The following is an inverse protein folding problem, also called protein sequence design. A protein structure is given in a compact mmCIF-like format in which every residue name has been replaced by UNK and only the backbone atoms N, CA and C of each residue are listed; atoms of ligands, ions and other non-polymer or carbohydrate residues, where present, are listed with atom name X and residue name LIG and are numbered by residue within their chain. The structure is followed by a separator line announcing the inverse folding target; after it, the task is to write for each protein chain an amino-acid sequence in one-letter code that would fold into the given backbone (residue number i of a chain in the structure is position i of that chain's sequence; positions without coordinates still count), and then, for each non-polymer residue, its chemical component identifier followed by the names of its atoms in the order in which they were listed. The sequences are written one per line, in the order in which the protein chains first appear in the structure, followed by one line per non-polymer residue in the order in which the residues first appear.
data_IF_272156994783
#
_entry.id   IF_272156994783
#
_cell.length_a   1.000
_cell.length_b   1.000
_cell.length_c   1.000
_cell.angle_alpha   90.00
_cell.angle_beta   90.00
_cell.angle_gamma   90.00
#
_symmetry.space_group_name_H-M   'P 1'
#
loop_
_entity.id
_entity.type
_entity.pdbx_description
1 polymer ?
#
# COMPACT_ATOMS: atom_id res chain seq x y z
N UNK A 1 17.39 2.43 28.07
CA UNK A 1 17.38 1.10 26.76
C UNK A 1 16.29 0.73 26.40
N UNK A 2 15.19 1.37 26.56
CA UNK A 2 13.73 0.30 25.90
C UNK A 2 13.09 1.77 24.95
N UNK A 3 13.21 2.60 24.95
CA UNK A 3 11.97 3.76 24.51
C UNK A 3 12.45 3.59 23.14
N UNK A 4 13.98 3.22 22.26
CA UNK A 4 13.99 2.91 20.96
C UNK A 4 13.37 1.22 20.45
N UNK A 5 13.35 0.62 21.07
CA UNK A 5 12.70 -0.93 20.84
C UNK A 5 11.24 -0.30 20.78
N UNK A 6 10.51 0.11 21.79
CA UNK A 6 9.58 0.14 21.68
C UNK A 6 8.92 1.33 20.12
N UNK A 7 9.89 2.10 19.71
CA UNK A 7 9.27 2.93 19.05
C UNK A 7 9.71 2.08 17.30
N UNK A 8 10.31 1.60 17.53
CA UNK A 8 10.49 0.45 16.04
C UNK A 8 9.35 -0.44 16.16
N UNK A 9 9.24 -1.19 17.15
CA UNK A 9 8.10 -2.16 16.66
C UNK A 9 6.50 -1.28 16.53
N UNK A 10 6.59 0.21 16.91
CA UNK A 10 5.15 0.98 16.62
C UNK A 10 4.90 1.40 15.13
N UNK A 11 6.91 1.76 14.59
CA UNK A 11 6.72 1.90 13.58
C UNK A 11 6.33 0.81 12.39
N UNK A 12 7.21 -0.75 12.61
CA UNK A 12 7.13 -1.29 11.93
C UNK A 12 5.49 -2.14 11.45
N UNK A 13 4.66 -1.82 12.98
CA UNK A 13 3.47 -1.78 12.97
C UNK A 13 2.56 -1.36 12.04
N UNK A 14 3.01 -0.25 11.91
CA UNK A 14 1.88 0.76 10.96
C UNK A 14 2.14 0.58 9.60
N UNK A 15 3.41 0.11 8.88
CA UNK A 15 3.59 -0.23 7.97
C UNK A 15 2.75 -1.93 7.47
N UNK A 16 2.82 -2.65 8.58
CA UNK A 16 1.62 -3.64 8.37
C UNK A 16 0.47 -3.30 8.52
N UNK A 17 0.04 -2.18 9.34
CA UNK A 17 -1.32 -1.38 9.04
C UNK A 17 -1.71 -1.00 7.49
N UNK A 18 -0.90 -0.36 7.40
CA UNK A 18 -0.81 0.30 5.83
C UNK A 18 -0.84 -0.89 5.07
N UNK A 19 -0.19 -1.88 5.42
CA UNK A 19 0.30 -2.89 3.97
C UNK A 19 -1.84 -3.80 3.85
N UNK A 20 -2.26 -4.25 4.84
CA UNK A 20 -3.04 -4.49 5.25
C UNK A 20 -4.14 -4.22 4.99
N UNK A 21 -4.12 -2.64 5.07
CA UNK A 21 -5.42 -1.96 4.76
C UNK A 21 -5.63 -1.81 3.74
N UNK A 22 -4.46 -1.90 2.35
CA UNK A 22 -4.30 -1.73 1.32
C UNK A 22 -4.75 -2.92 0.51
N UNK A 23 -4.23 -4.37 1.03
CA UNK A 23 -4.60 -5.83 0.31
C UNK A 23 -6.07 -6.22 0.46
N UNK A 24 -6.60 -5.35 1.49
CA UNK A 24 -7.91 -5.48 1.83
C UNK A 24 -8.84 -5.31 0.85
N UNK A 25 -8.48 -4.63 -0.21
CA UNK A 25 -9.33 -3.54 -1.38
C UNK A 25 -9.52 -4.64 -2.72
N UNK A 26 -10.61 -4.84 -3.43
CA UNK A 26 -10.75 -5.92 -4.25
C UNK A 26 -9.86 -5.56 -5.29
N UNK A 27 -9.56 -6.31 -5.80
CA UNK A 27 -8.72 -6.35 -7.12
C UNK A 27 -6.75 -6.29 -6.75
N UNK A 28 -7.23 -5.70 -5.65
CA UNK A 28 -5.50 -5.46 -5.02
C UNK A 28 -4.76 -7.16 -5.24
N UNK A 29 -3.65 -7.04 -5.93
CA UNK A 29 -2.73 -8.20 -5.70
C UNK A 29 -1.61 -8.39 -4.77
N UNK A 30 -0.86 -7.01 -4.76
CA UNK A 30 -0.10 -6.79 -3.63
C UNK A 30 -0.11 -4.97 -3.16
N UNK A 31 0.47 -5.21 -1.86
CA UNK A 31 0.85 -3.78 -1.58
C UNK A 31 1.74 -3.39 -1.02
N UNK A 32 2.71 -2.57 -0.44
CA UNK A 32 3.98 -1.98 0.31
C UNK A 32 3.95 -0.99 0.52
N UNK A 33 4.32 -0.89 1.88
CA UNK A 33 4.77 0.73 2.39
C UNK A 33 5.99 1.20 2.37
N UNK A 34 6.22 1.93 1.22
CA UNK A 34 7.72 2.31 0.74
C UNK A 34 8.13 4.25 1.49
N UNK A 35 9.11 4.38 1.01
CA UNK A 35 10.28 5.65 1.62
C UNK A 35 9.60 5.94 3.20
N UNK A 36 9.48 4.87 4.18
CA UNK A 36 9.80 4.65 5.34
C UNK A 36 7.91 5.11 5.82
N UNK A 37 6.82 4.71 5.19
CA UNK A 37 5.54 4.55 5.45
C UNK A 37 4.69 5.94 4.89
N UNK A 38 5.25 6.49 3.99
CA UNK A 38 5.10 7.94 3.46
C UNK A 38 4.39 7.39 1.99
N UNK A 39 4.40 6.55 1.14
CA UNK A 39 3.86 5.81 0.23
C UNK A 39 3.43 4.73 0.45
N UNK A 40 2.21 4.07 -0.10
CA UNK A 40 1.84 2.99 -0.42
C UNK A 40 1.99 3.14 -1.74
N UNK A 41 2.52 1.66 -2.24
CA UNK A 41 2.56 1.20 -3.67
C UNK A 41 1.38 -0.06 -3.95
N UNK A 42 0.86 -0.13 -4.68
CA UNK A 42 -0.47 -0.79 -4.83
C UNK A 42 -0.49 -1.21 -6.02
N UNK A 43 -0.21 -2.80 -6.17
CA UNK A 43 -0.31 -3.31 -7.41
C UNK A 43 -1.25 -4.03 -7.79
N UNK A 44 -2.15 -3.97 -9.02
CA UNK A 44 -3.52 -4.65 -9.42
C UNK A 44 -3.19 -5.25 -11.02
N UNK A 45 -3.92 -6.13 -10.90
CA UNK A 45 -4.06 -6.91 -12.28
C UNK A 45 -4.87 -6.48 -13.39
N UNK A 46 -4.16 -6.26 -14.32
CA UNK A 46 -5.05 -5.54 -15.49
C UNK A 46 -6.51 -5.90 -16.28
N UNK A 47 -6.19 -7.32 -16.23
CA UNK A 47 -7.25 -7.72 -16.33
C UNK A 47 -8.53 -8.04 -15.49
N UNK A 48 -8.51 -7.69 -14.13
CA UNK A 48 -9.61 -7.27 -13.21
C UNK A 48 -10.14 -6.31 -12.65
N UNK A 49 -9.01 -5.13 -13.17
CA UNK A 49 -9.06 -3.47 -12.92
C UNK A 49 -8.76 -2.69 -14.19
N UNK A 50 -9.72 -2.03 -14.40
CA UNK A 50 -9.39 -1.33 -15.83
C UNK A 50 -8.75 -0.11 -14.99
N UNK A 51 -8.59 1.24 -16.03
CA UNK A 51 -8.33 2.79 -15.51
C UNK A 51 -9.11 3.58 -14.92
N UNK A 52 -10.07 3.50 -14.97
CA UNK A 52 -11.51 4.17 -13.87
C UNK A 52 -11.74 3.17 -12.53
N UNK A 53 -11.27 2.32 -12.51
CA UNK A 53 -11.67 1.27 -11.16
C UNK A 53 -9.99 1.79 -10.33
N UNK A 54 -9.36 1.70 -11.11
CA UNK A 54 -7.75 1.74 -10.41
C UNK A 54 -7.55 3.42 -9.93
N UNK A 55 -8.24 4.18 -10.73
CA UNK A 55 -8.29 5.59 -10.62
C UNK A 55 -9.06 6.07 -9.12
N UNK A 56 -10.56 5.06 -9.12
CA UNK A 56 -11.07 5.10 -7.95
C UNK A 56 -10.69 4.20 -6.46
N UNK A 57 -10.04 2.97 -6.94
CA UNK A 57 -9.30 2.28 -5.74
C UNK A 57 -8.40 2.70 -5.23
N UNK A 58 -7.59 3.73 -5.93
CA UNK A 58 -6.64 4.92 -5.56
C UNK A 58 -7.25 6.08 -4.14
N UNK A 59 -8.25 6.67 -5.02
CA UNK A 59 -8.80 7.51 -4.15
C UNK A 59 -9.35 6.60 -3.14
N UNK A 60 -10.27 6.07 -2.98
CA UNK A 60 -11.06 4.73 -1.91
C UNK A 60 -9.86 4.65 -0.83
N UNK A 61 -9.09 3.88 -1.29
CA UNK A 61 -7.61 3.79 -0.33
C UNK A 61 -6.87 5.16 0.33
N UNK A 62 -7.07 6.12 -0.31
CA UNK A 62 -6.42 7.00 0.44
C UNK A 62 -7.44 7.94 1.62
N UNK A 63 -8.52 7.53 0.89
CA UNK A 63 -9.85 7.94 2.31
C UNK A 63 -9.51 7.08 3.28
N UNK A 64 -9.84 5.73 2.89
CA UNK A 64 -9.61 4.89 3.96
C UNK A 64 -8.20 5.15 4.83
N UNK A 65 -6.74 5.16 4.79
CA UNK A 65 -5.62 5.61 5.06
C UNK A 65 -5.84 6.44 6.09
N UNK A 66 -6.66 8.32 5.54
CA UNK A 66 -7.26 9.10 6.50
C UNK A 66 -7.86 8.87 7.44
N UNK A 67 -8.57 8.35 7.10
CA UNK A 67 -10.20 7.74 8.17
C UNK A 67 -9.12 6.80 9.14
N UNK A 68 -8.57 5.99 8.70
CA UNK A 68 -8.00 4.91 10.24
C UNK A 68 -6.98 4.81 10.88
N UNK A 69 -6.05 5.43 10.39
CA UNK A 69 -4.74 5.47 10.90
C UNK A 69 -4.34 7.20 10.99
N UNK A 70 -4.13 7.45 12.28
CA UNK A 70 -3.58 8.42 12.58
C UNK A 70 -2.06 8.78 12.34
N UNK A 71 -1.98 9.20 10.90
CA UNK A 71 -0.59 9.17 10.51
C UNK A 71 -0.09 10.85 10.61
N UNK A 72 1.35 11.15 11.03
CA UNK A 72 1.60 12.24 11.10
C UNK A 72 2.27 12.60 9.64
N UNK A 73 1.01 13.78 8.64
CA UNK A 73 1.59 14.08 7.77
C UNK A 73 0.99 12.99 6.46
N UNK A 74 1.24 13.63 5.61
CA UNK A 74 0.74 12.68 4.11
C UNK A 74 1.12 11.41 3.92
N UNK A 75 0.30 10.60 2.97
CA UNK A 75 0.51 9.61 2.75
C UNK A 75 -0.15 9.34 1.38
N UNK A 76 1.25 8.81 0.33
CA UNK A 76 1.19 8.85 -0.83
C UNK A 76 0.39 7.90 -0.99
N UNK A 77 -0.76 7.69 -2.08
CA UNK A 77 -1.10 5.97 -2.75
C UNK A 77 -0.70 6.48 -4.29
N UNK A 78 -0.09 5.01 -4.76
CA UNK A 78 0.19 5.29 -6.36
C UNK A 78 -0.25 4.13 -6.24
N UNK A 79 -1.23 3.70 -7.16
CA UNK A 79 -1.93 2.36 -7.42
C UNK A 79 -0.95 2.04 -9.46
N UNK A 80 -0.86 1.21 -9.38
CA UNK A 80 0.08 0.21 -10.51
C UNK A 80 -0.78 -0.70 -11.16
N UNK A 81 -1.00 -0.65 -12.07
CA UNK A 81 -1.45 -1.82 -13.00
C UNK A 81 -0.34 -2.29 -14.07
N UNK A 82 -0.07 -3.76 -13.38
CA UNK A 82 1.29 -4.31 -14.34
C UNK A 82 1.03 -5.20 -14.48
N UNK A 83 1.36 -5.95 -15.85
CA UNK A 83 1.46 -7.22 -16.54
C UNK A 83 3.16 -7.68 -16.56
N UNK A 84 3.36 -8.93 -15.49
CA UNK A 84 4.63 -9.06 -15.29
C UNK A 84 4.66 -10.85 -16.44
N UNK A 85 5.94 -9.80 -17.12
CA UNK A 85 6.08 -11.29 -17.96
C UNK A 85 7.59 -12.04 -17.47
N UNK A 86 7.81 -13.24 -17.19
CA UNK A 86 8.85 -13.58 -16.56
C UNK A 86 9.32 -14.91 -17.28
N UNK A 87 10.65 -14.94 -17.83
CA UNK A 87 11.29 -15.67 -18.60
C UNK A 87 12.78 -15.66 -18.22
N UNK A 88 13.23 -17.50 -17.95
CA UNK A 88 14.18 -17.80 -17.21
C UNK A 88 15.76 -18.24 -18.33
N UNK A 89 16.59 -17.48 -18.74
CA UNK A 89 17.54 -18.22 -19.30
C UNK A 89 18.46 -19.06 -18.46
N UNK A 90 19.22 -19.71 -18.92
CA UNK A 90 20.12 -20.84 -18.38
C UNK A 90 21.44 -20.37 -18.95
#
# INVERSE_FOLDING_TARGET
PGARRETLEKYVRRLEELETLACGFPGVEQAFAVQAGREVRVVVNPQDVNDREAARLCRDMAAAIEATLTYPGEVKVTVLRETRVVEYAK
#
